data_IF_312727108735
#
_entry.id   IF_312727108735
#
_cell.length_a   1.000
_cell.length_b   1.000
_cell.length_c   1.000
_cell.angle_alpha   90.00
_cell.angle_beta   90.00
_cell.angle_gamma   90.00
#
_symmetry.space_group_name_H-M   'P 1'
#
loop_
_entity.id
_entity.type
_entity.pdbx_description
1 polymer ?
#
# COMPACT_ATOMS: atom_id res chain seq x y z
N UNK A 1 17.78 -14.85 1.80
CA UNK A 1 15.94 -14.81 2.41
C UNK A 1 15.15 -15.29 1.13
N UNK A 2 15.06 -16.70 0.67
CA UNK A 2 14.85 -16.96 -0.68
C UNK A 2 13.10 -16.85 -0.73
N UNK A 3 12.57 -16.18 -2.12
CA UNK A 3 11.59 -16.15 -2.60
C UNK A 3 10.77 -15.17 -1.84
N UNK A 4 10.88 -13.50 -1.30
CA UNK A 4 10.51 -12.88 -0.89
C UNK A 4 10.75 -11.41 -1.61
N UNK A 5 9.39 -10.65 -2.17
CA UNK A 5 9.27 -8.95 -2.24
C UNK A 5 9.17 -8.43 -1.83
N UNK A 6 9.77 -7.06 -1.44
CA UNK A 6 9.59 -5.81 -0.43
C UNK A 6 8.36 -5.15 -1.31
N UNK A 7 7.37 -5.00 -0.54
CA UNK A 7 6.19 -3.79 -0.77
C UNK A 7 6.50 -2.99 0.02
N UNK A 8 7.35 -1.64 -0.82
CA UNK A 8 7.27 -0.48 0.57
C UNK A 8 6.02 0.06 0.09
N UNK A 9 5.68 0.92 1.32
CA UNK A 9 4.41 1.66 1.45
C UNK A 9 4.98 3.40 0.79
N UNK A 10 4.12 3.68 0.15
CA UNK A 10 4.85 5.52 -0.25
C UNK A 10 4.92 6.41 0.90
N UNK A 11 4.86 6.56 1.87
CA UNK A 11 5.42 7.24 3.37
C UNK A 11 6.64 6.40 3.75
N UNK A 12 7.18 5.96 2.89
CA UNK A 12 8.87 5.52 2.74
C UNK A 12 10.03 6.52 3.65
N UNK A 13 9.83 8.38 2.25
CA UNK A 13 10.96 8.84 1.88
C UNK A 13 10.56 9.50 3.18
N UNK A 14 9.46 9.56 4.48
CA UNK A 14 10.16 9.91 5.64
C UNK A 14 10.87 9.64 6.56
N UNK A 15 11.01 8.28 6.07
CA UNK A 15 12.44 7.72 7.34
C UNK A 15 13.26 7.08 6.31
N UNK A 16 13.26 6.88 5.65
CA UNK A 16 14.36 6.51 4.42
C UNK A 16 14.65 7.57 2.95
N UNK A 17 16.22 7.49 2.84
CA UNK A 17 16.40 7.90 1.37
C UNK A 17 15.94 7.26 0.43
N UNK A 18 15.13 7.71 -0.82
CA UNK A 18 14.92 7.14 -1.76
C UNK A 18 15.68 6.18 -2.47
N UNK A 19 16.57 6.35 -3.31
CA UNK A 19 17.22 4.95 -3.61
C UNK A 19 17.89 4.35 -2.79
N UNK A 20 18.43 4.62 -1.72
CA UNK A 20 19.33 3.80 -0.98
C UNK A 20 18.54 2.93 0.14
N UNK A 21 17.79 2.80 0.53
CA UNK A 21 16.46 1.78 0.66
C UNK A 21 16.60 0.71 -0.04
N UNK A 22 16.35 0.96 -1.42
CA UNK A 22 16.37 -0.29 -2.60
C UNK A 22 17.50 -0.48 -2.41
N UNK A 23 18.51 -0.57 -2.58
CA UNK A 23 19.67 -0.80 -2.03
C UNK A 23 19.70 -1.94 -1.15
N UNK A 24 19.85 -1.34 0.00
CA UNK A 24 19.64 -1.96 1.53
C UNK A 24 18.83 -3.22 1.68
N UNK A 25 17.75 -3.18 0.53
CA UNK A 25 16.53 -3.86 0.77
C UNK A 25 17.26 -5.10 0.24
N UNK A 26 17.90 -4.68 -1.22
CA UNK A 26 18.02 -6.07 -1.99
C UNK A 26 19.06 -6.67 -1.44
N UNK A 27 20.16 -6.26 -0.64
CA UNK A 27 21.51 -6.69 0.01
C UNK A 27 20.70 -6.92 1.33
N UNK A 28 19.77 -7.33 2.10
CA UNK A 28 18.81 -7.73 3.02
C UNK A 28 18.35 -9.36 2.29
N UNK A 29 18.30 -9.20 0.88
CA UNK A 29 18.16 -10.91 0.59
C UNK A 29 16.63 -10.22 -0.34
N UNK A 30 16.20 -9.57 -0.40
CA UNK A 30 14.94 -9.62 -1.21
C UNK A 30 15.27 -9.47 -2.82
N UNK A 31 14.78 -10.40 -3.35
CA UNK A 31 15.13 -10.13 -5.15
C UNK A 31 14.43 -9.19 -5.77
N UNK A 32 13.05 -8.70 -5.38
CA UNK A 32 12.59 -7.78 -5.93
C UNK A 32 12.15 -6.78 -4.96
N UNK A 33 12.04 -5.44 -5.00
CA UNK A 33 11.65 -4.40 -4.56
C UNK A 33 9.95 -3.63 -4.93
N UNK A 34 9.33 -3.53 -5.12
CA UNK A 34 8.37 -2.62 -5.52
C UNK A 34 7.78 -2.01 -4.67
N UNK A 35 6.92 -0.57 -5.03
CA UNK A 35 6.27 0.25 -4.47
C UNK A 35 5.03 0.10 -4.60
N UNK A 36 4.40 0.05 -3.08
CA UNK A 36 2.94 -0.23 -3.03
C UNK A 36 1.81 1.18 -3.78
N UNK A 37 2.44 1.97 -4.12
CA UNK A 37 1.94 2.89 -5.46
C UNK A 37 1.61 2.40 -6.76
N UNK A 38 2.01 1.28 -6.56
CA UNK A 38 1.79 0.52 -8.00
C UNK A 38 0.11 -0.27 -7.56
N UNK A 39 0.02 -0.47 -6.67
CA UNK A 39 -1.42 -1.32 -6.31
C UNK A 39 -2.42 -0.33 -6.12
N UNK A 40 -1.94 0.96 -5.35
CA UNK A 40 -3.10 1.98 -5.28
C UNK A 40 -3.71 2.68 -6.54
N UNK A 41 -2.99 1.94 -7.79
CA UNK A 41 -3.69 2.40 -8.73
C UNK A 41 -4.88 1.67 -9.30
N UNK A 42 -4.82 0.53 -9.03
CA UNK A 42 -5.81 -0.59 -8.81
C UNK A 42 -6.65 -0.34 -8.01
N UNK A 43 -6.62 0.31 -6.85
CA UNK A 43 -7.77 0.45 -5.51
C UNK A 43 -7.82 1.86 -6.47
N UNK A 44 -7.77 3.07 -6.85
CA UNK A 44 -8.13 3.88 -7.75
C UNK A 44 -9.21 3.62 -8.73
N UNK A 45 -8.84 2.65 -9.72
CA UNK A 45 -9.94 1.73 -10.44
C UNK A 45 -11.25 1.19 -10.01
N UNK A 46 -10.83 0.65 -9.55
CA UNK A 46 -11.95 -0.38 -8.63
C UNK A 46 -12.90 1.00 -7.75
N UNK A 47 -12.35 2.11 -7.17
CA UNK A 47 -13.29 2.78 -6.45
C UNK A 47 -14.04 3.72 -7.95
N UNK A 48 -13.24 3.53 -8.97
CA UNK A 48 -14.03 4.77 -10.48
C UNK A 48 -15.04 3.74 -10.77
N UNK A 49 -14.95 2.39 -11.36
CA UNK A 49 -16.11 1.31 -11.03
C UNK A 49 -17.30 1.95 -10.18
N UNK A 50 -16.83 1.49 -9.02
CA UNK A 50 -17.94 1.35 -7.86
C UNK A 50 -18.27 2.83 -8.40
N UNK A 51 -18.27 3.91 -8.38
CA UNK A 51 -18.77 5.38 -8.96
C UNK A 51 -19.10 5.50 -9.74
N UNK A 52 -19.03 4.62 -10.52
CA UNK A 52 -19.50 4.82 -12.37
C UNK A 52 -20.74 4.13 -12.25
N UNK A 53 -20.76 2.79 -11.71
CA UNK A 53 -21.89 1.46 -11.73
C UNK A 53 -23.15 2.85 -10.36
N UNK A 54 -22.86 3.21 -9.54
CA UNK A 54 -23.85 4.03 -8.59
C UNK A 54 -23.25 5.10 -8.37
N UNK A 55 -23.74 6.57 -9.35
CA UNK A 55 -23.64 7.91 -8.75
C UNK A 55 -24.39 8.85 -8.02
N UNK A 56 -25.34 8.03 -7.36
CA UNK A 56 -26.04 8.59 -6.32
C UNK A 56 -25.49 7.68 -4.68
N UNK A 57 -24.74 6.62 -4.79
CA UNK A 57 -24.32 5.94 -3.67
C UNK A 57 -23.10 6.95 -2.83
N UNK A 58 -22.93 6.42 -2.12
CA UNK A 58 -22.12 7.45 -0.74
C UNK A 58 -21.08 6.05 -0.28
N UNK A 59 -19.89 6.71 -0.48
CA UNK A 59 -19.04 5.46 -0.18
C UNK A 59 -17.80 6.28 0.58
N UNK A 60 -17.49 5.46 2.17
CA UNK A 60 -16.45 5.85 2.91
C UNK A 60 -15.31 4.88 2.35
N UNK A 61 -14.28 5.41 1.63
CA UNK A 61 -13.45 5.00 1.16
C UNK A 61 -12.24 5.19 2.50
N UNK A 62 -11.52 3.68 2.32
CA UNK A 62 -10.39 3.93 3.74
C UNK A 62 -9.53 2.92 3.43
N UNK A 63 -8.15 3.16 2.87
CA UNK A 63 -7.36 1.98 2.66
C UNK A 63 -6.65 1.80 4.02
N UNK A 64 -7.43 2.49 5.39
CA UNK A 64 -6.73 2.21 6.43
C UNK A 64 -7.42 1.39 7.42
N UNK A 65 -7.07 -0.03 7.60
CA UNK A 65 -7.39 -0.70 8.75
C UNK A 65 -7.95 -0.38 9.93
N UNK A 66 -7.57 0.73 10.30
CA UNK A 66 -7.66 1.35 11.68
C UNK A 66 -9.00 1.82 11.80
N UNK A 67 -9.72 2.79 10.71
CA UNK A 67 -10.87 3.13 10.41
C UNK A 67 -11.97 2.00 10.49
N UNK A 68 -11.55 0.90 9.25
CA UNK A 68 -12.52 0.31 8.94
C UNK A 68 -12.74 -0.58 9.85
N UNK A 69 -12.07 -1.08 10.98
CA UNK A 69 -12.49 -1.61 12.21
C UNK A 69 -13.32 -0.43 13.30
N UNK A 70 -12.55 0.56 13.38
CA UNK A 70 -13.39 1.81 13.96
C UNK A 70 -15.02 1.06 13.93
N UNK A 71 -15.32 1.43 12.51
CA UNK A 71 -16.84 1.64 11.55
C UNK A 71 -17.21 0.32 12.27
N UNK A 72 -16.62 -1.23 11.65
CA UNK A 72 -17.05 -2.27 12.14
C UNK A 72 -17.33 -2.57 13.59
N UNK A 73 -16.71 -1.77 14.33
CA UNK A 73 -17.14 -2.60 15.93
C UNK A 73 -17.50 -0.87 16.29
N UNK A 74 -17.56 0.26 16.28
CA UNK A 74 -18.23 1.23 17.05
C UNK A 74 -19.37 2.01 16.04
N UNK A 75 -19.47 1.69 14.92
CA UNK A 75 -20.56 2.20 13.72
C UNK A 75 -21.00 0.85 12.97
N UNK A 76 -21.33 0.23 13.45
CA UNK A 76 -22.04 -0.96 12.51
C UNK A 76 -23.05 -0.44 11.50
N UNK A 77 -23.77 0.66 11.88
CA UNK A 77 -24.43 1.10 11.03
C UNK A 77 -24.20 1.93 9.82
N UNK A 78 -23.08 2.27 9.71
CA UNK A 78 -21.98 3.14 8.31
C UNK A 78 -21.09 1.84 8.11
N UNK A 79 -21.30 0.80 7.97
CA UNK A 79 -20.67 -0.41 7.56
C UNK A 79 -21.21 -0.36 6.26
N UNK A 80 -22.22 -0.19 5.48
CA UNK A 80 -22.84 -0.22 4.62
C UNK A 80 -22.31 0.51 3.89
N UNK A 81 -22.23 2.14 4.01
CA UNK A 81 -21.11 3.05 3.27
C UNK A 81 -19.60 2.79 2.83
N UNK A 82 -19.00 1.83 3.88
CA UNK A 82 -17.71 1.45 3.54
C UNK A 82 -17.43 0.77 2.19
N UNK A 83 -16.76 1.40 1.32
CA UNK A 83 -16.05 1.20 -0.03
C UNK A 83 -15.77 -0.47 -0.19
N UNK A 84 -16.64 -1.36 -0.95
CA UNK A 84 -16.47 -2.80 -0.87
C UNK A 84 -14.56 -3.08 -2.01
N UNK A 85 -13.67 -2.10 -1.60
CA UNK A 85 -12.74 -1.96 -2.55
C UNK A 85 -11.27 -2.63 -1.98
N UNK A 86 -10.41 -3.19 -2.81
CA UNK A 86 -8.93 -3.41 -2.32
C UNK A 86 -8.29 -2.38 -1.46
N UNK A 87 -7.77 -2.43 -0.11
CA UNK A 87 -6.28 -1.79 0.21
C UNK A 87 -5.44 -1.55 -0.89
N UNK A 88 -4.18 -0.85 -1.16
CA UNK A 88 -3.15 -0.56 -2.01
C UNK A 88 -2.54 -1.87 -1.84
N UNK A 89 -1.76 -2.34 -0.60
CA UNK A 89 -1.09 -3.27 0.21
C UNK A 89 -1.97 -4.72 -0.37
N UNK A 90 -2.61 -5.19 -0.59
CA UNK A 90 -3.65 -5.94 -0.86
C UNK A 90 -3.63 -6.16 -2.47
N UNK A 91 -4.01 -5.02 -3.35
CA UNK A 91 -3.95 -5.50 -4.65
C UNK A 91 -2.22 -5.09 -5.21
N UNK A 92 -1.18 -5.00 -4.07
CA UNK A 92 -0.08 -4.92 -4.50
C UNK A 92 0.63 -6.16 -4.34
N UNK A 93 -0.07 -6.74 -3.02
CA UNK A 93 0.53 -8.02 -3.03
C UNK A 93 -0.21 -9.40 -3.86
N UNK A 94 -1.87 -8.91 -4.57
CA UNK A 94 -2.36 -9.61 -5.58
C UNK A 94 -1.57 -9.62 -6.96
N UNK A 95 -1.00 -8.05 -7.22
CA UNK A 95 0.07 -7.82 -8.52
C UNK A 95 1.55 -9.19 -8.28
N UNK A 96 2.05 -9.21 -7.17
CA UNK A 96 3.38 -9.92 -6.97
C UNK A 96 2.96 -11.41 -7.37
N UNK A 97 1.81 -11.60 -6.58
CA UNK A 97 1.62 -13.27 -6.79
C UNK A 97 1.19 -13.08 -8.29
N UNK A 98 0.97 -12.08 -8.77
CA UNK A 98 0.44 -12.58 -10.28
C UNK A 98 2.12 -12.72 -11.09
N UNK A 99 2.71 -11.43 -10.72
CA UNK A 99 3.72 -11.33 -11.82
C UNK A 99 5.34 -11.72 -11.23
N UNK A 100 5.48 -12.37 -9.96
CA UNK A 100 6.40 -12.86 -9.34
C UNK A 100 5.74 -14.76 -8.62
N UNK A 101 5.44 -15.41 -9.23
CA UNK A 101 4.83 -16.81 -9.04
C UNK A 101 5.95 -17.03 -7.92
N UNK A 102 5.79 -17.93 -6.54
CA UNK A 102 6.43 -18.78 -5.90
C UNK A 102 7.01 -17.17 -4.83
N UNK A 103 6.87 -16.17 -4.86
CA UNK A 103 6.77 -15.21 -4.21
C UNK A 103 5.77 -15.16 -2.78
N UNK A 104 6.78 -14.63 -1.82
CA UNK A 104 6.19 -13.97 -1.08
C UNK A 104 5.69 -12.69 -1.03
N UNK A 105 5.35 -11.56 -0.53
CA UNK A 105 4.79 -10.40 -0.58
C UNK A 105 5.38 -9.92 0.89
N UNK A 106 6.10 -9.45 0.98
CA UNK A 106 5.97 -8.11 2.01
C UNK A 106 6.14 -7.19 2.56
N UNK A 107 5.06 -6.82 3.07
CA UNK A 107 4.86 -4.99 3.44
C UNK A 107 5.37 -4.54 4.08
N UNK A 108 5.95 -3.30 3.74
CA UNK A 108 7.22 -2.67 4.98
C UNK A 108 6.56 -1.23 4.99
N UNK A 109 5.96 -0.71 6.16
CA UNK A 109 5.26 0.51 6.11
C UNK A 109 5.34 1.02 7.45
N UNK A 110 4.13 2.08 8.31
CA UNK A 110 4.80 2.79 8.98
C UNK A 110 3.04 2.34 9.52
N UNK A 111 2.09 1.18 9.56
CA UNK A 111 0.93 1.07 10.45
C UNK A 111 1.24 -0.79 10.55
N UNK A 112 0.95 -0.75 11.91
CA UNK A 112 1.19 -1.91 12.72
C UNK A 112 -0.42 -2.22 12.46
N UNK A 113 -1.49 -2.52 12.18
CA UNK A 113 -2.87 -2.53 11.72
C UNK A 113 -2.67 -3.13 10.33
N UNK A 114 -2.34 -2.54 9.82
CA UNK A 114 -1.97 -3.59 8.52
C UNK A 114 -1.50 -5.60 8.73
N UNK A 115 -1.04 -5.50 9.91
CA UNK A 115 -0.91 -7.15 10.17
C UNK A 115 -2.00 -7.51 10.00
N UNK A 116 -2.53 -7.07 10.92
CA UNK A 116 -4.63 -7.52 10.89
C UNK A 116 -5.54 -7.92 9.86
N UNK A 117 -5.08 -6.95 8.68
CA UNK A 117 -5.53 -6.59 7.49
C UNK A 117 -5.42 -8.01 6.64
N UNK A 118 -3.85 -8.00 6.63
CA UNK A 118 -3.38 -9.20 6.48
C UNK A 118 -3.30 -10.34 6.76
N UNK A 119 -3.25 -10.80 7.94
CA UNK A 119 -3.72 -11.89 8.61
C UNK A 119 -5.61 -12.33 9.07
N UNK A 120 -6.10 -11.57 9.36
CA UNK A 120 -7.53 -11.48 9.37
C UNK A 120 -8.19 -11.40 8.22
N UNK A 121 -8.22 -10.50 7.80
CA UNK A 121 -8.79 -10.23 6.14
C UNK A 121 -8.48 -10.81 4.99
N UNK A 122 -7.35 -11.05 5.13
CA UNK A 122 -6.76 -11.81 3.71
C UNK A 122 -5.67 -12.68 3.69
N UNK A 123 -5.90 -13.88 4.83
CA UNK A 123 -4.85 -15.23 4.94
C UNK A 123 -4.41 -15.45 3.93
N UNK A 124 -5.31 -15.48 2.74
CA UNK A 124 -4.98 -16.64 1.30
C UNK A 124 -3.82 -15.92 0.80
N UNK A 125 -3.49 -14.42 0.84
CA UNK A 125 -2.15 -13.95 0.27
C UNK A 125 -1.01 -14.14 0.88
N UNK A 126 -1.11 -14.22 1.93
CA UNK A 126 0.13 -14.67 3.02
C UNK A 126 1.14 -13.47 2.84
N UNK A 127 0.43 -12.12 3.52
CA UNK A 127 1.56 -11.48 3.49
C UNK A 127 2.06 -10.91 4.46
N UNK A 128 3.62 -11.17 4.90
CA UNK A 128 4.25 -10.44 5.36
C UNK A 128 4.48 -9.28 6.45
N UNK A 129 4.07 -8.33 7.30
CA UNK A 129 3.96 -7.09 7.06
C UNK A 129 5.22 -7.00 8.32
N UNK A 130 5.61 -5.71 8.08
CA UNK A 130 7.32 -5.49 8.97
C UNK A 130 6.72 -3.87 8.89
N UNK A 131 6.87 -3.30 9.71
CA UNK A 131 6.90 -1.79 10.41
C UNK A 131 8.11 -1.22 10.19
N UNK A 132 8.12 0.18 9.68
CA UNK A 132 9.26 0.41 9.43
C UNK A 132 11.07 0.72 10.78
N UNK A 133 9.70 0.47 12.00
CA UNK A 133 10.80 0.06 13.32
C UNK A 133 11.30 -1.28 13.19
N UNK A 134 10.78 -1.98 12.81
CA UNK A 134 10.62 -3.41 12.96
C UNK A 134 12.34 -4.37 11.93
N UNK A 135 11.93 -2.79 10.62
CA UNK A 135 12.67 -2.84 9.30
C UNK A 135 14.09 -2.50 9.78
N UNK A 136 13.94 -1.28 10.46
CA UNK A 136 15.20 -1.01 11.19
C UNK A 136 16.47 -1.81 12.06
N UNK A 137 15.42 -2.76 12.89
CA UNK A 137 16.01 -3.28 14.17
C UNK A 137 16.58 -4.53 13.17
N UNK A 138 16.09 -4.75 12.10
CA UNK A 138 16.61 -6.14 11.28
C UNK A 138 17.87 -5.61 10.52
N UNK A 139 18.18 -4.20 10.24
CA UNK A 139 19.18 -3.82 9.23
C UNK A 139 20.59 -3.54 10.23
N UNK A 140 20.06 -3.64 11.87
CA UNK A 140 21.00 -3.42 12.91
C UNK A 140 21.72 -4.31 13.06
N UNK A 141 20.73 -5.52 12.74
CA UNK A 141 20.79 -6.56 13.17
C UNK A 141 21.70 -7.27 12.21
N UNK A 142 21.60 -7.73 10.98
CA UNK A 142 22.08 -7.55 9.90
C UNK A 142 23.46 -7.25 9.49
N UNK A 143 23.79 -6.23 10.17
CA UNK A 143 25.01 -4.85 9.88
C UNK A 143 24.84 -4.60 9.03
N UNK A 144 23.54 -4.05 7.97
CA UNK A 144 23.67 -3.63 6.50
C UNK A 144 23.80 -1.88 7.46
N UNK A 145 24.46 -1.85 6.89
CA UNK A 145 25.17 -0.24 7.23
C UNK A 145 24.91 0.32 5.11
N UNK A 146 25.02 1.97 5.39
CA UNK A 146 24.83 2.36 4.17
C UNK A 146 25.74 2.60 3.30
N UNK A 147 25.73 2.44 2.05
CA UNK A 147 26.18 2.21 0.96
C UNK A 147 26.34 3.13 -0.29
N UNK A 148 27.01 3.83 -0.71
CA UNK A 148 27.14 4.68 -2.10
C UNK A 148 27.11 3.79 -3.05
N UNK A 149 26.70 2.67 -3.16
CA UNK A 149 25.97 1.51 -4.66
C UNK A 149 24.95 1.80 -4.33
N UNK A 150 24.31 2.05 -3.51
CA UNK A 150 22.42 1.76 -3.05
C UNK A 150 21.65 2.51 -3.94
N UNK A 151 22.57 3.59 -4.24
CA UNK A 151 21.71 4.75 -4.64
C UNK A 151 21.25 4.51 -6.48
N UNK A 152 22.23 3.63 -6.79
CA UNK A 152 22.36 2.95 -8.49
C UNK A 152 21.07 1.56 -8.68
N UNK A 153 20.11 1.44 -7.14
CA UNK A 153 19.26 0.75 -7.31
C UNK A 153 17.70 1.21 -7.50
N UNK A 154 16.70 1.01 -8.38
CA UNK A 154 15.55 1.58 -8.53
C UNK A 154 14.36 0.52 -8.16
N UNK A 155 13.40 0.52 -8.00
CA UNK A 155 12.12 -0.62 -7.84
C UNK A 155 11.97 -0.86 -8.93
N UNK A 156 11.70 -2.29 -8.90
CA UNK A 156 11.40 -3.10 -10.06
C UNK A 156 9.60 -2.77 -10.52
N UNK A 157 8.63 -2.53 -9.51
CA UNK A 157 7.68 -1.72 -9.96
C UNK A 157 7.07 -0.24 -8.93
N UNK A 158 6.80 0.20 -9.78
CA UNK A 158 6.31 1.93 -9.37
C UNK A 158 4.89 2.36 -9.65
N UNK A 159 4.12 2.93 -9.02
CA UNK A 159 3.04 3.62 -9.37
C UNK A 159 3.15 5.13 -9.70
N UNK A 160 3.57 6.01 -11.02
CA UNK A 160 3.80 7.43 -10.60
C UNK A 160 2.37 8.48 -9.39
N UNK A 161 1.78 8.37 -10.39
CA UNK A 161 0.46 9.37 -9.79
C UNK A 161 -0.28 9.07 -8.85
N UNK A 162 0.53 8.15 -7.65
CA UNK A 162 -0.31 7.20 -6.38
C UNK A 162 0.80 7.53 -5.14
N UNK A 163 1.37 8.18 -5.28
CA UNK A 163 2.58 8.28 -4.50
C UNK A 163 1.54 9.37 -3.17
N UNK A 164 1.36 10.23 -4.04
CA UNK A 164 0.01 11.16 -2.68
C UNK A 164 -0.52 10.46 -1.59
N UNK A 165 -0.76 9.13 -1.65
CA UNK A 165 -1.63 8.28 -0.50
C UNK A 165 -1.11 8.58 0.28
N UNK A 166 0.39 8.56 0.71
CA UNK A 166 0.66 8.82 2.41
C UNK A 166 0.49 9.79 2.99
N UNK A 167 -0.05 10.93 2.36
CA UNK A 167 -1.02 12.39 2.33
C UNK A 167 -2.47 12.40 2.91
N UNK A 168 -2.96 13.18 3.87
CA UNK A 168 -4.10 13.22 3.99
C UNK A 168 -4.89 13.71 2.70
N UNK A 169 -5.85 12.80 2.08
CA UNK A 169 -6.61 13.45 0.90
C UNK A 169 -6.33 12.85 -0.33
N UNK A 170 -4.72 12.45 0.07
CA UNK A 170 -4.41 11.67 -1.49
C UNK A 170 -4.80 10.44 -2.15
N UNK A 171 -5.39 9.71 -1.72
CA UNK A 171 -6.26 9.00 -2.62
C UNK A 171 -7.31 9.96 -3.54
N UNK A 172 -8.25 10.39 -3.10
CA UNK A 172 -8.75 11.11 -3.63
C UNK A 172 -8.00 12.38 -4.49
N UNK A 173 -6.82 12.84 -4.21
CA UNK A 173 -5.98 13.58 -5.29
C UNK A 173 -5.35 12.77 -6.48
N UNK A 174 -5.26 12.07 -6.36
CA UNK A 174 -4.90 10.90 -7.26
C UNK A 174 -5.55 10.25 -8.39
N UNK A 175 -6.88 10.20 -7.78
CA UNK A 175 -8.33 9.92 -8.85
C UNK A 175 -8.32 11.13 -9.77
N UNK A 176 -8.61 12.35 -9.09
CA UNK A 176 -8.42 13.30 -9.86
C UNK A 176 -7.60 13.69 -10.89
N UNK A 177 -6.16 13.40 -10.24
CA UNK A 177 -5.08 13.36 -11.58
C UNK A 177 -5.21 12.36 -12.74
N UNK A 178 -5.78 11.20 -12.05
CA UNK A 178 -5.91 9.91 -13.14
C UNK A 178 -6.64 10.38 -14.24
N UNK A 179 -8.27 11.04 -13.79
CA UNK A 179 -9.11 11.30 -14.63
C UNK A 179 -9.56 12.69 -14.52
N UNK A 180 -9.55 13.21 -16.35
CA UNK A 180 -9.97 14.19 -16.67
C UNK A 180 -11.24 14.55 -16.75
N UNK A 181 -12.06 14.00 -15.39
CA UNK A 181 -13.38 13.96 -15.98
C UNK A 181 -13.99 15.21 -14.44
N UNK A 182 -15.09 15.80 -14.77
CA UNK A 182 -15.40 16.63 -13.62
C UNK A 182 -16.44 15.82 -12.53
N UNK A 183 -15.71 14.82 -11.92
CA UNK A 183 -16.67 14.11 -10.82
C UNK A 183 -16.20 14.95 -9.40
N UNK A 184 -17.61 15.22 -8.99
CA UNK A 184 -18.07 15.76 -7.96
C UNK A 184 -17.15 15.44 -6.74
N UNK A 185 -16.24 15.19 -6.17
CA UNK A 185 -15.43 14.85 -5.78
C UNK A 185 -15.76 15.30 -4.09
N UNK A 186 -17.05 15.88 -3.96
CA UNK A 186 -17.60 15.82 -2.24
C UNK A 186 -18.69 14.73 -2.11
N UNK A 187 -18.30 13.85 -2.76
CA UNK A 187 -19.56 12.53 -2.32
C UNK A 187 -18.76 11.66 -1.99
N UNK A 188 -17.62 11.54 -1.74
CA UNK A 188 -16.34 10.62 -0.94
C UNK A 188 -16.00 10.91 0.48
N UNK A 189 -16.94 10.69 1.83
CA UNK A 189 -16.35 11.29 2.79
C UNK A 189 -14.99 10.76 3.45
N UNK A 190 -13.88 11.59 3.71
CA UNK A 190 -12.73 11.24 4.01
C UNK A 190 -12.90 10.73 5.78
N UNK A 191 -12.11 9.95 6.01
CA UNK A 191 -11.43 10.10 7.40
C UNK A 191 -10.26 9.39 7.61
#
# INVERSE_FOLDING_TARGET
>A
MENKVAMLAPSFPVMFSYSEIIGKLKRLGFEYVVEVSRGAIETNKQLLELLKADPTARFITSPCPTIVRLIRNKYPHLVKYLSPIKSPMVNTAELIKKEYPGYTPVFIGPCVNKKLEASEDHPELGIIVLTYKELNEIFKTEKIKDDKNDYKQSFDMIGSNTRMYAISGGLTQSIVTAVAFPVRVSKVLYL
#
